data_IF_287369212761
#
_entry.id   IF_287369212761
#
_cell.length_a   1.000
_cell.length_b   1.000
_cell.length_c   1.000
_cell.angle_alpha   90.00
_cell.angle_beta   90.00
_cell.angle_gamma   90.00
#
_symmetry.space_group_name_H-M   'P 1'
#
loop_
_entity.id
_entity.type
_entity.pdbx_description
1 polymer ?
#
# COMPACT_ATOMS: atom_id res chain seq x y z
N UNK A 1 13.01 41.35 2.77
CA UNK A 1 12.17 40.52 2.20
C UNK A 1 13.29 40.36 0.85
N UNK A 2 14.02 39.09 0.33
CA UNK A 2 14.91 38.79 -0.16
C UNK A 2 14.14 38.28 -1.74
N UNK A 3 14.15 39.37 -2.89
CA UNK A 3 13.44 38.89 -3.63
C UNK A 3 13.83 37.72 -4.55
N UNK A 4 13.10 37.10 -5.08
CA UNK A 4 12.75 35.80 -5.77
C UNK A 4 13.37 36.44 -7.22
N UNK A 5 14.51 36.07 -7.30
CA UNK A 5 15.87 36.28 -8.88
C UNK A 5 15.05 35.03 -9.53
N UNK A 6 14.71 35.83 -10.32
CA UNK A 6 14.38 35.03 -12.24
C UNK A 6 15.74 34.23 -13.11
N UNK A 7 16.53 33.46 -11.89
CA UNK A 7 17.52 33.20 -12.25
C UNK A 7 16.89 32.04 -13.70
N UNK A 8 16.34 31.03 -13.69
CA UNK A 8 15.74 31.07 -14.97
C UNK A 8 15.82 31.51 -16.21
N UNK A 9 16.24 32.76 -16.47
CA UNK A 9 16.18 33.50 -17.39
C UNK A 9 17.76 34.05 -17.72
N UNK A 10 18.58 33.58 -16.95
CA UNK A 10 19.89 33.81 -17.12
C UNK A 10 20.44 32.36 -18.32
N UNK A 11 20.83 32.94 -18.97
CA UNK A 11 21.47 32.54 -20.41
C UNK A 11 22.59 31.30 -20.07
N UNK A 12 23.31 31.53 -19.11
CA UNK A 12 24.39 30.42 -18.84
C UNK A 12 23.86 29.75 -17.71
N UNK A 13 22.89 29.62 -17.00
CA UNK A 13 21.83 29.02 -15.92
C UNK A 13 21.37 27.87 -17.37
N UNK A 14 20.54 28.48 -18.38
CA UNK A 14 19.56 27.33 -19.17
C UNK A 14 20.64 26.98 -20.01
N UNK A 15 22.26 27.21 -20.56
CA UNK A 15 23.41 26.19 -20.80
C UNK A 15 23.14 25.39 -20.00
N UNK A 16 23.47 25.18 -19.02
CA UNK A 16 23.98 24.16 -17.60
C UNK A 16 22.64 23.15 -17.73
N UNK A 17 21.47 24.06 -17.46
CA UNK A 17 20.48 23.73 -17.44
C UNK A 17 20.58 22.31 -18.61
N UNK A 18 20.36 22.94 -19.53
CA UNK A 18 20.36 21.80 -20.72
C UNK A 18 21.13 20.55 -21.47
N UNK A 19 22.35 21.02 -20.79
CA UNK A 19 23.56 20.34 -20.34
C UNK A 19 22.86 18.98 -19.32
N UNK A 20 22.52 19.05 -18.60
CA UNK A 20 22.26 18.49 -17.37
C UNK A 20 21.28 17.21 -17.78
N UNK A 21 20.03 18.13 -18.45
CA UNK A 21 18.89 17.24 -18.58
C UNK A 21 19.07 16.62 -20.06
N UNK A 22 20.29 16.45 -20.83
CA UNK A 22 20.91 15.78 -22.12
C UNK A 22 21.45 14.65 -21.39
N UNK A 23 21.94 14.90 -20.14
CA UNK A 23 21.93 13.13 -19.30
C UNK A 23 21.10 12.55 -18.60
N UNK A 24 19.64 12.91 -18.56
CA UNK A 24 19.19 12.84 -17.80
C UNK A 24 18.39 11.04 -18.07
N UNK A 25 18.30 10.55 -19.06
CA UNK A 25 17.98 9.39 -19.92
C UNK A 25 18.83 8.63 -19.33
N UNK A 26 19.99 8.86 -19.76
CA UNK A 26 21.43 8.10 -19.48
C UNK A 26 22.12 7.76 -17.86
N UNK A 27 21.44 8.80 -17.07
CA UNK A 27 21.21 9.20 -15.66
C UNK A 27 20.61 7.91 -15.04
N UNK A 28 19.37 7.69 -15.39
CA UNK A 28 17.68 7.31 -15.18
C UNK A 28 18.16 6.03 -15.24
N UNK A 29 19.09 5.46 -17.06
CA UNK A 29 19.00 3.85 -17.28
C UNK A 29 20.43 3.44 -16.09
N UNK A 30 21.29 4.22 -15.72
CA UNK A 30 22.50 3.76 -15.00
C UNK A 30 22.17 3.76 -13.42
N UNK A 31 21.31 4.36 -12.72
CA UNK A 31 20.06 4.04 -11.39
C UNK A 31 19.51 3.37 -11.45
N UNK A 32 18.91 2.75 -12.07
CA UNK A 32 17.31 2.39 -11.94
C UNK A 32 17.66 0.82 -12.91
N UNK A 33 18.26 0.76 -13.73
CA UNK A 33 18.67 -0.61 -15.05
C UNK A 33 19.69 -1.66 -14.76
N UNK A 34 20.45 -0.44 -14.96
CA UNK A 34 21.87 -0.81 -14.51
C UNK A 34 22.84 -1.02 -13.47
N UNK A 35 22.05 -2.19 -12.40
CA UNK A 35 22.67 -2.15 -11.12
C UNK A 35 23.92 -2.68 -10.91
N UNK A 36 25.36 -2.58 -12.00
CA UNK A 36 25.99 -2.90 -11.98
C UNK A 36 26.82 -1.25 -12.03
N UNK A 37 26.89 -0.12 -12.32
CA UNK A 37 26.86 1.10 -11.89
C UNK A 37 27.22 1.81 -10.72
N UNK A 38 28.26 1.77 -10.61
CA UNK A 38 28.57 2.52 -8.99
C UNK A 38 28.45 3.79 -8.89
N UNK A 39 28.77 4.25 -9.96
CA UNK A 39 29.08 5.78 -10.44
C UNK A 39 28.92 6.65 -11.41
N UNK A 40 28.33 7.58 -11.57
CA UNK A 40 27.84 8.50 -12.99
C UNK A 40 28.48 9.61 -12.93
N UNK A 41 29.21 10.33 -14.30
CA UNK A 41 29.87 11.37 -14.54
C UNK A 41 28.47 12.64 -14.96
N UNK A 42 28.11 13.59 -13.91
CA UNK A 42 27.93 14.74 -14.08
C UNK A 42 28.60 15.50 -14.97
N UNK A 43 28.48 16.30 -15.94
CA UNK A 43 29.08 17.99 -15.98
C UNK A 43 28.36 19.14 -14.96
N UNK A 44 30.05 19.41 -14.80
CA UNK A 44 29.84 20.74 -14.09
C UNK A 44 29.95 20.24 -12.75
N UNK A 45 29.40 18.99 -11.93
CA UNK A 45 29.82 18.46 -10.83
C UNK A 45 30.64 17.24 -11.10
N UNK A 46 31.26 16.57 -11.84
CA UNK A 46 31.87 15.45 -11.77
C UNK A 46 31.43 13.57 -11.88
N UNK A 47 32.51 13.03 -10.94
CA UNK A 47 31.98 11.79 -10.87
C UNK A 47 31.22 11.52 -9.81
N UNK A 48 30.20 11.22 -9.25
CA UNK A 48 29.20 11.00 -8.32
C UNK A 48 28.97 9.55 -7.97
N UNK A 49 28.74 8.70 -6.73
CA UNK A 49 28.35 7.68 -6.64
C UNK A 49 27.20 7.86 -6.70
N UNK A 50 26.32 6.52 -7.71
CA UNK A 50 24.66 6.31 -7.85
C UNK A 50 24.55 5.33 -7.24
N UNK A 51 25.26 3.92 -6.77
CA UNK A 51 24.92 2.78 -6.39
C UNK A 51 23.62 2.55 -5.15
N UNK A 52 23.70 3.54 -4.52
CA UNK A 52 22.26 3.76 -3.14
C UNK A 52 21.60 4.34 -4.11
N UNK A 53 21.01 4.24 -4.84
CA UNK A 53 20.06 5.65 -5.50
C UNK A 53 18.96 4.58 -5.63
N UNK A 54 19.74 3.70 -6.41
CA UNK A 54 17.97 2.39 -6.58
C UNK A 54 17.23 2.28 -5.70
N UNK A 55 18.02 1.71 -4.25
CA UNK A 55 17.68 1.73 -3.43
C UNK A 55 16.58 2.68 -2.16
N UNK A 56 17.53 3.38 -2.52
CA UNK A 56 16.48 4.97 -2.17
C UNK A 56 15.02 5.58 -2.77
N UNK A 57 15.46 5.35 -4.25
CA UNK A 57 14.12 5.24 -4.95
C UNK A 57 13.06 4.35 -4.89
N UNK A 58 13.51 3.41 -4.56
CA UNK A 58 12.63 2.15 -4.29
C UNK A 58 12.03 2.55 -3.28
N UNK A 59 12.94 2.71 -2.11
CA UNK A 59 12.14 2.90 -0.52
C UNK A 59 10.78 4.10 -0.71
N UNK A 60 11.61 5.22 -1.47
CA UNK A 60 10.52 6.75 -1.28
C UNK A 60 9.24 6.42 -1.97
N UNK A 61 9.62 5.49 -3.05
CA UNK A 61 8.53 5.12 -3.79
C UNK A 61 7.23 4.20 -2.82
N UNK A 62 7.79 3.56 -2.55
CA UNK A 62 6.84 2.27 -1.58
C UNK A 62 6.49 3.56 -0.50
N UNK A 63 7.41 3.62 0.27
CA UNK A 63 7.34 4.42 1.86
C UNK A 63 6.59 5.68 2.00
N UNK A 64 6.81 6.47 0.56
CA UNK A 64 5.94 7.41 0.72
C UNK A 64 4.85 7.64 -0.67
N UNK A 65 5.26 7.63 -1.77
CA UNK A 65 4.31 7.56 -2.96
C UNK A 65 3.29 6.80 -2.79
N UNK A 66 3.38 5.58 -2.87
CA UNK A 66 2.33 4.13 -2.37
C UNK A 66 1.78 4.54 -1.08
N UNK A 67 2.49 4.16 -0.41
CA UNK A 67 2.05 4.42 0.99
C UNK A 67 1.07 5.31 1.73
N UNK A 68 1.29 6.44 0.64
CA UNK A 68 0.22 7.49 1.17
C UNK A 68 -0.98 7.41 -0.12
N UNK A 69 -0.61 6.79 -0.91
CA UNK A 69 -1.92 6.63 -1.90
C UNK A 69 -2.73 5.58 -1.17
N UNK A 70 -2.61 4.67 -1.24
CA UNK A 70 -3.10 3.30 -0.38
C UNK A 70 -3.76 3.89 1.32
N UNK A 71 -3.17 4.87 1.84
CA UNK A 71 -3.61 4.82 2.92
C UNK A 71 -4.58 5.85 2.67
N UNK A 72 -4.97 6.90 1.59
CA UNK A 72 -5.71 7.84 0.93
C UNK A 72 -7.15 7.22 0.73
N UNK A 73 -6.80 5.85 -0.14
CA UNK A 73 -7.92 5.53 -0.52
C UNK A 73 -8.77 4.55 0.47
N UNK A 74 -8.25 3.65 1.21
CA UNK A 74 -8.74 2.30 2.31
C UNK A 74 -8.61 3.40 3.49
N UNK A 75 -8.01 4.35 3.71
CA UNK A 75 -8.65 5.29 5.61
C UNK A 75 -8.93 6.77 5.56
N UNK A 76 -9.03 6.99 4.04
CA UNK A 76 -8.90 9.02 3.55
C UNK A 76 -10.59 9.14 3.54
N UNK A 77 -10.99 9.26 2.63
CA UNK A 77 -12.10 10.29 2.07
C UNK A 77 -13.53 9.34 2.30
N UNK A 78 -13.35 8.25 1.75
CA UNK A 78 -14.55 7.37 1.52
C UNK A 78 -14.49 6.26 3.17
N UNK A 79 -15.36 6.88 4.39
CA UNK A 79 -15.56 5.90 5.19
C UNK A 79 -16.30 4.97 5.11
N UNK A 80 -15.85 3.18 5.26
CA UNK A 80 -16.38 2.42 5.10
C UNK A 80 -15.50 1.68 4.01
N UNK A 81 -14.11 2.04 3.44
CA UNK A 81 -13.74 1.32 2.29
C UNK A 81 -13.16 -0.13 2.51
N UNK A 82 -12.59 -0.24 3.71
CA UNK A 82 -12.33 -1.39 4.16
C UNK A 82 -13.83 -2.36 4.41
N UNK A 83 -14.88 -2.07 4.79
CA UNK A 83 -15.38 -2.35 5.34
C UNK A 83 -16.60 -3.04 4.37
N UNK A 84 -16.24 -2.34 2.78
CA UNK A 84 -17.13 -3.13 2.18
C UNK A 84 -16.29 -3.57 1.18
N UNK A 85 -14.53 -4.28 1.41
CA UNK A 85 -13.96 -5.06 0.82
C UNK A 85 -14.22 -6.00 1.64
N UNK A 86 -14.74 -6.40 2.85
CA UNK A 86 -14.69 -7.44 4.09
C UNK A 86 -16.61 -7.51 3.49
N UNK A 87 -17.11 -7.09 2.60
CA UNK A 87 -18.85 -7.04 2.77
C UNK A 87 -18.88 -8.61 2.18
N UNK A 88 -19.66 -9.20 2.51
CA UNK A 88 -20.22 -11.05 2.40
C UNK A 88 -20.73 -10.62 1.16
N UNK A 89 -20.64 -11.55 0.30
CA UNK A 89 -21.94 -11.93 -1.20
C UNK A 89 -23.19 -12.39 -0.43
N UNK A 90 -24.08 -11.67 -1.00
CA UNK A 90 -25.31 -12.35 -0.47
C UNK A 90 -25.53 -13.87 -0.05
N UNK A 91 -25.23 -15.07 -1.30
CA UNK A 91 -25.60 -15.76 -0.70
C UNK A 91 -24.39 -16.54 0.31
N UNK A 92 -23.15 -16.07 0.86
CA UNK A 92 -22.80 -16.43 1.67
C UNK A 92 -23.02 -15.91 3.10
N UNK A 93 -23.69 -14.96 2.97
CA UNK A 93 -24.70 -14.88 4.04
C UNK A 93 -26.27 -15.01 4.36
N UNK A 94 -26.63 -15.58 3.50
CA UNK A 94 -27.71 -16.66 3.84
C UNK A 94 -27.08 -17.74 3.75
N UNK A 95 -26.33 -17.86 3.44
CA UNK A 95 -25.55 -19.64 4.36
C UNK A 95 -25.03 -19.86 5.50
N UNK A 96 -24.93 -18.71 5.86
CA UNK A 96 -24.41 -18.19 7.26
C UNK A 96 -25.60 -17.90 8.42
N UNK A 97 -26.92 -17.10 7.67
CA UNK A 97 -27.81 -17.33 8.69
C UNK A 97 -28.84 -18.70 8.30
N UNK A 98 -28.66 -19.65 7.72
CA UNK A 98 -29.54 -20.74 7.64
C UNK A 98 -28.68 -21.80 8.71
N UNK A 99 -27.14 -21.77 9.01
CA UNK A 99 -26.24 -22.26 9.75
C UNK A 99 -26.76 -22.23 11.02
N UNK A 100 -26.66 -20.38 11.09
CA UNK A 100 -26.84 -20.13 12.81
C UNK A 100 -27.77 -20.74 13.24
N UNK A 101 -29.11 -20.66 12.23
CA UNK A 101 -30.66 -21.00 12.80
C UNK A 101 -30.63 -23.19 13.01
N UNK A 102 -30.01 -23.60 12.50
CA UNK A 102 -29.72 -24.80 12.37
C UNK A 102 -29.25 -25.01 13.73
N UNK A 103 -27.77 -24.23 14.29
CA UNK A 103 -27.04 -24.40 15.02
C UNK A 103 -27.83 -23.94 16.35
N UNK A 104 -28.67 -23.22 16.44
CA UNK A 104 -29.07 -22.55 17.76
C UNK A 104 -30.27 -23.48 17.95
N UNK A 105 -31.32 -24.45 16.95
CA UNK A 105 -32.09 -25.22 16.97
C UNK A 105 -31.51 -26.67 17.46
N UNK A 106 -30.35 -26.81 17.08
CA UNK A 106 -29.53 -28.07 18.06
C UNK A 106 -29.74 -27.88 19.02
N UNK A 107 -28.66 -26.32 19.41
CA UNK A 107 -28.87 -26.27 20.71
C UNK A 107 -29.83 -26.44 22.13
N UNK A 108 -31.17 -25.85 21.42
CA UNK A 108 -32.35 -26.23 21.94
C UNK A 108 -32.76 -27.38 22.45
N UNK A 109 -32.84 -28.49 21.03
CA UNK A 109 -32.95 -30.03 21.36
C UNK A 109 -32.04 -30.31 22.09
N UNK A 110 -30.58 -30.32 22.19
CA UNK A 110 -29.96 -30.88 23.32
C UNK A 110 -29.79 -30.96 24.61
N UNK A 111 -30.36 -29.01 24.95
CA UNK A 111 -30.98 -29.16 26.10
C UNK A 111 -32.10 -29.44 26.54
N UNK A 112 -33.25 -30.11 25.67
CA UNK A 112 -34.53 -30.77 25.93
C UNK A 112 -33.83 -32.29 25.86
N UNK A 113 -33.18 -32.86 26.04
CA UNK A 113 -32.31 -34.23 25.68
C UNK A 113 -31.69 -33.93 27.47
N UNK A 114 -31.28 -33.60 27.64
CA UNK A 114 -30.63 -33.32 29.00
C UNK A 114 -31.37 -33.29 30.13
N UNK A 115 -32.67 -32.47 30.00
CA UNK A 115 -33.75 -32.32 31.02
C UNK A 115 -34.41 -34.02 30.57
N UNK A 116 -34.25 -34.21 29.52
CA UNK A 116 -35.33 -36.27 29.53
C UNK A 116 -34.31 -36.75 30.68
N UNK A 117 -33.04 -36.76 30.27
CA UNK A 117 -32.06 -37.70 30.65
C UNK A 117 -32.10 -37.71 32.36
N UNK A 118 -32.33 -36.01 32.59
CA UNK A 118 -32.27 -36.13 34.37
C UNK A 118 -32.99 -36.13 35.07
N UNK A 119 -34.78 -36.21 34.32
CA UNK A 119 -35.60 -36.75 34.88
C UNK A 119 -35.95 -38.59 34.62
N UNK A 120 -35.05 -39.33 33.99
CA UNK A 120 -34.62 -40.79 33.65
C UNK A 120 -34.20 -41.07 34.70
N UNK A 121 -32.65 -40.25 34.89
CA UNK A 121 -31.99 -40.75 36.12
C UNK A 121 -32.01 -40.25 37.32
N UNK A 122 -33.53 -39.60 38.02
CA UNK A 122 -34.09 -39.33 39.01
C UNK A 122 -35.12 -40.17 39.43
N UNK A 123 -35.62 -40.70 38.54
CA UNK A 123 -36.92 -42.17 38.97
C UNK A 123 -35.85 -43.86 38.75
N UNK A 124 -34.73 -43.25 39.00
CA UNK A 124 -33.60 -44.72 39.30
C UNK A 124 -33.37 -44.33 40.43
#
# INVERSE_FOLDING_TARGET
MEKLTDYTSNPEYMNDWNKLMAQQHDFTRDVLENGYVATFKIEGLGVVPIAGLRGFCARNLVNKEMEEEIVQELVGRHDGAIERMLEESPAVAAKREKLNVSIKLLRESNNVLGNIMDKIASNI
#
